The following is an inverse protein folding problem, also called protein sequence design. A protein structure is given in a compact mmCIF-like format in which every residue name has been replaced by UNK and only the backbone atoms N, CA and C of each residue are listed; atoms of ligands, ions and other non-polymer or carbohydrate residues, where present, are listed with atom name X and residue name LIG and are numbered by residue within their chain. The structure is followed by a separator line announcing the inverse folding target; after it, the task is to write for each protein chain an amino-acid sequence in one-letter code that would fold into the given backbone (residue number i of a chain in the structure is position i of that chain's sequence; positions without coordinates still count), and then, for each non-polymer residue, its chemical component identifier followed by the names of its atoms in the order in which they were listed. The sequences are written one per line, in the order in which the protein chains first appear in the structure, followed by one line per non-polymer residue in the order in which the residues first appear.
data_IF_461293900992
#
_entry.id   IF_461293900992
#
_cell.length_a   1.000
_cell.length_b   1.000
_cell.length_c   1.000
_cell.angle_alpha   90.00
_cell.angle_beta   90.00
_cell.angle_gamma   90.00
#
_symmetry.space_group_name_H-M   'P 1'
#
loop_
_entity.id
_entity.type
_entity.pdbx_description
1 polymer ?
#
# COMPACT_ATOMS: atom_id res chain seq x y z
N UNK A 1 -5.39 21.21 9.87
CA UNK A 1 -4.33 19.99 10.62
C UNK A 1 -3.98 19.23 9.39
N UNK A 2 -2.60 18.98 9.71
CA UNK A 2 -1.75 18.31 9.03
C UNK A 2 -2.23 17.06 7.87
N UNK A 3 -3.18 16.60 8.39
CA UNK A 3 -3.91 14.93 7.30
C UNK A 3 -5.34 15.52 7.06
N UNK A 4 -5.92 16.68 6.83
CA UNK A 4 -7.04 16.53 6.40
C UNK A 4 -6.80 16.92 4.75
N UNK A 5 -7.80 15.83 4.16
CA UNK A 5 -7.21 15.79 2.96
C UNK A 5 -7.91 16.88 1.83
N UNK A 6 -9.26 17.34 2.61
CA UNK A 6 -9.76 18.69 2.32
C UNK A 6 -9.52 19.38 2.00
N UNK A 7 -7.96 19.76 2.36
CA UNK A 7 -7.28 21.19 2.12
C UNK A 7 -6.17 20.66 1.14
N UNK A 8 -6.00 19.39 0.39
CA UNK A 8 -4.89 19.16 -0.60
C UNK A 8 -5.58 18.96 -2.20
N UNK A 9 -5.18 19.83 -3.07
CA UNK A 9 -5.17 20.16 -4.26
C UNK A 9 -6.87 18.66 -4.93
N UNK A 10 -7.80 19.29 -5.04
CA UNK A 10 -9.10 18.36 -5.35
C UNK A 10 -8.75 17.49 -6.81
N UNK A 11 -7.58 19.02 -7.88
CA UNK A 11 -7.55 18.42 -9.68
C UNK A 11 -6.56 16.78 -9.62
N UNK A 12 -5.87 16.48 -8.38
CA UNK A 12 -5.12 15.88 -8.44
C UNK A 12 -5.97 14.14 -8.21
N UNK A 13 -6.94 14.33 -7.78
CA UNK A 13 -7.49 13.62 -6.88
C UNK A 13 -8.72 13.18 -8.18
N UNK A 14 -8.93 14.18 -9.02
CA UNK A 14 -9.62 14.03 -10.34
C UNK A 14 -9.64 13.28 -11.45
N UNK A 15 -8.35 13.28 -11.65
CA UNK A 15 -7.15 12.63 -12.83
C UNK A 15 -6.99 11.04 -12.33
N UNK A 16 -6.83 10.78 -10.91
CA UNK A 16 -6.71 9.31 -10.02
C UNK A 16 -8.24 8.71 -10.55
N UNK A 17 -9.07 9.26 -10.21
CA UNK A 17 -10.64 9.07 -10.35
C UNK A 17 -11.01 8.00 -11.87
N UNK A 18 -10.69 9.69 -12.64
CA UNK A 18 -10.79 9.18 -14.47
C UNK A 18 -9.81 8.12 -14.41
N UNK A 19 -8.73 7.87 -14.37
CA UNK A 19 -7.54 6.82 -14.59
C UNK A 19 -8.23 5.79 -13.97
N UNK A 20 -8.63 5.64 -12.53
CA UNK A 20 -9.23 4.36 -12.00
C UNK A 20 -10.56 4.05 -12.87
N UNK A 21 -11.24 4.63 -13.28
CA UNK A 21 -12.46 4.42 -13.96
C UNK A 21 -11.94 3.69 -15.24
N UNK A 22 -11.20 4.07 -15.80
CA UNK A 22 -10.79 3.75 -17.27
C UNK A 22 -10.31 2.27 -16.90
N UNK A 23 -9.81 1.88 -15.71
CA UNK A 23 -9.61 0.19 -15.45
C UNK A 23 -10.40 -0.31 -14.51
N UNK A 24 -11.58 0.01 -14.32
CA UNK A 24 -12.65 -0.46 -13.60
C UNK A 24 -12.77 -0.10 -11.79
N UNK A 25 -11.80 0.91 -11.85
CA UNK A 25 -11.45 1.11 -10.33
C UNK A 25 -12.22 2.26 -9.63
N UNK A 26 -13.54 2.74 -9.08
CA UNK A 26 -14.04 3.26 -8.69
C UNK A 26 -13.66 4.11 -7.39
N UNK A 27 -12.78 4.73 -7.47
CA UNK A 27 -12.30 5.29 -5.79
C UNK A 27 -13.24 6.48 -5.46
N UNK A 28 -13.73 5.95 -4.49
CA UNK A 28 -14.48 6.95 -3.43
C UNK A 28 -13.72 7.85 -2.28
N UNK A 29 -12.86 9.09 -3.22
CA UNK A 29 -12.12 9.79 -2.18
C UNK A 29 -13.05 10.72 -1.65
N UNK A 30 -14.41 10.97 -1.67
CA UNK A 30 -14.73 12.14 -1.01
C UNK A 30 -15.40 11.58 0.43
N UNK A 31 -15.13 10.09 0.64
CA UNK A 31 -15.33 9.12 1.99
C UNK A 31 -14.22 8.59 2.83
N UNK A 32 -12.95 9.28 2.13
CA UNK A 32 -12.05 9.67 3.10
C UNK A 32 -11.50 10.61 3.76
N UNK A 33 -11.94 10.89 4.92
CA UNK A 33 -11.92 11.66 5.88
C UNK A 33 -10.05 12.50 6.24
N UNK A 34 -9.13 10.98 6.44
CA UNK A 34 -8.09 11.83 6.31
C UNK A 34 -6.98 10.68 6.08
N UNK A 35 -5.76 11.18 5.93
CA UNK A 35 -4.74 10.11 5.85
C UNK A 35 -4.28 9.26 7.02
N UNK A 36 -4.85 8.07 6.61
CA UNK A 36 -4.78 6.75 8.17
C UNK A 36 -3.13 6.91 8.32
N UNK A 37 -2.60 6.48 9.53
CA UNK A 37 -1.51 5.91 10.23
C UNK A 37 -1.51 4.28 9.06
N UNK A 38 -0.40 4.39 8.71
CA UNK A 38 -0.45 2.98 8.39
C UNK A 38 1.18 1.85 8.72
N UNK A 39 1.18 2.40 9.73
CA UNK A 39 2.03 1.35 10.85
C UNK A 39 1.96 0.07 10.45
N UNK A 40 0.41 -0.14 11.95
CA UNK A 40 -0.28 -1.72 11.29
C UNK A 40 -0.57 -1.99 10.47
N UNK A 41 -1.25 -1.57 9.36
CA UNK A 41 -1.93 -1.51 8.34
C UNK A 41 -0.57 -2.46 7.26
N UNK A 42 1.00 -2.67 7.58
CA UNK A 42 2.06 -2.90 6.67
C UNK A 42 2.20 -4.20 7.94
N UNK A 43 1.99 -4.07 9.32
CA UNK A 43 2.15 -4.99 10.27
C UNK A 43 1.13 -6.58 9.53
N UNK A 44 0.21 -6.01 9.39
CA UNK A 44 -1.47 -6.98 8.85
C UNK A 44 -0.70 -7.70 7.51
N UNK A 45 -0.39 -7.02 6.79
CA UNK A 45 0.64 -7.66 5.40
C UNK A 45 1.25 -8.17 5.93
N UNK A 46 2.54 -7.99 6.43
CA UNK A 46 3.39 -8.96 7.16
C UNK A 46 3.17 -10.32 7.65
N UNK A 47 2.34 -9.94 8.83
CA UNK A 47 1.59 -11.39 9.08
C UNK A 47 0.54 -12.03 8.50
N UNK A 48 0.12 -11.49 7.27
CA UNK A 48 -0.79 -12.40 6.47
C UNK A 48 0.26 -13.23 5.33
N UNK A 49 1.71 -12.33 5.26
CA UNK A 49 2.58 -12.89 4.20
C UNK A 49 3.02 -14.36 4.78
N UNK A 50 3.11 -14.72 6.26
CA UNK A 50 3.73 -15.65 6.50
C UNK A 50 2.44 -17.26 6.48
N UNK A 51 1.27 -16.25 6.07
CA UNK A 51 0.03 -17.72 5.75
C UNK A 51 -0.07 -17.28 4.27
N UNK A 52 0.90 -17.33 3.39
CA UNK A 52 0.71 -16.63 1.91
C UNK A 52 -0.76 -16.08 1.35
N UNK A 53 -1.14 -15.21 2.65
CA UNK A 53 -2.11 -14.14 2.38
C UNK A 53 -1.81 -12.70 2.03
N UNK A 54 -0.42 -12.33 1.82
CA UNK A 54 -0.22 -10.90 1.61
C UNK A 54 -0.95 -10.41 0.39
N UNK A 55 -1.35 -10.55 -0.71
CA UNK A 55 -1.70 -10.31 -1.63
C UNK A 55 -3.59 -9.74 -1.46
N UNK A 56 -4.24 -10.95 -0.51
CA UNK A 56 -5.38 -10.68 -0.39
C UNK A 56 -5.61 -9.61 0.65
N UNK A 57 -4.84 -9.06 1.54
CA UNK A 57 -4.56 -8.35 2.94
C UNK A 57 -4.23 -7.37 2.11
N UNK A 58 -3.58 -7.01 1.16
CA UNK A 58 -3.45 -5.52 0.77
C UNK A 58 -4.57 -5.38 -0.84
N UNK A 59 -5.05 -6.03 -1.06
CA UNK A 59 -6.26 -5.74 -1.97
C UNK A 59 -7.12 -5.51 -1.03
N UNK A 60 -7.75 -6.38 0.33
CA UNK A 60 -8.53 -5.79 1.18
C UNK A 60 -8.41 -4.45 2.02
N UNK A 61 -6.88 -4.28 1.82
CA UNK A 61 -6.47 -2.68 2.48
C UNK A 61 -7.12 -1.57 1.56
N UNK A 62 -6.77 -1.99 0.10
CA UNK A 62 -7.07 -0.82 -0.62
C UNK A 62 -8.28 -0.75 -1.03
N UNK A 63 -9.37 -2.00 -1.06
CA UNK A 63 -10.76 -1.96 -0.89
C UNK A 63 -11.32 -1.06 0.34
N UNK A 64 -11.12 -1.41 1.59
CA UNK A 64 -11.50 -0.56 2.53
C UNK A 64 -11.12 1.29 2.68
N UNK A 65 -9.65 1.63 2.41
CA UNK A 65 -9.22 2.78 2.08
C UNK A 65 -10.04 3.48 1.04
N UNK A 66 -9.63 2.87 -0.18
CA UNK A 66 -9.86 3.77 -1.28
C UNK A 66 -11.30 3.53 -2.16
N UNK A 67 -12.27 2.31 -1.80
CA UNK A 67 -13.68 2.33 -1.73
C UNK A 67 -14.52 2.74 -0.77
N UNK A 68 -14.68 1.94 -0.01
CA UNK A 68 -15.37 1.88 1.83
C UNK A 68 -14.90 2.95 2.37
N UNK A 69 -13.63 4.20 2.07
CA UNK A 69 -13.89 5.26 2.91
C UNK A 69 -13.34 4.81 4.62
N UNK A 70 -13.11 3.53 4.64
CA UNK A 70 -12.50 3.57 6.06
C UNK A 70 -11.28 3.81 6.73
N UNK A 71 -11.12 3.53 7.98
CA UNK A 71 -9.98 3.97 8.32
C UNK A 71 -9.19 3.00 8.95
N UNK A 72 -7.94 2.85 7.52
CA UNK A 72 -7.34 0.98 7.72
C UNK A 72 -6.19 1.73 8.96
N UNK A 73 -5.76 2.64 9.80
CA UNK A 73 -5.18 3.12 10.99
C UNK A 73 -6.00 2.49 12.00
N UNK A 74 -7.15 2.11 11.84
CA UNK A 74 -7.87 1.66 12.97
C UNK A 74 -7.64 0.40 13.39
N UNK A 75 -7.28 -0.22 14.50
CA UNK A 75 -7.02 -1.76 15.25
C UNK A 75 -8.16 -2.13 14.75
N UNK A 76 -9.65 -1.64 15.15
CA UNK A 76 -10.75 -3.02 14.64
C UNK A 76 -11.23 -3.29 13.42
N UNK A 77 -10.66 -2.15 12.48
CA UNK A 77 -10.97 -2.35 11.31
C UNK A 77 -9.95 -3.55 10.29
N UNK A 78 -8.58 -3.02 11.16
CA UNK A 78 -7.77 -3.74 10.36
C UNK A 78 -7.86 -5.43 11.38
N UNK A 79 -8.45 -5.65 12.48
CA UNK A 79 -9.22 -7.08 12.61
C UNK A 79 -10.36 -7.36 12.29
N UNK A 80 -11.56 -7.07 11.46
CA UNK A 80 -12.51 -6.92 10.41
C UNK A 80 -11.66 -7.70 9.63
N UNK A 81 -10.72 -6.99 8.68
CA UNK A 81 -9.93 -7.37 7.65
C UNK A 81 -9.19 -8.49 7.99
N UNK A 82 -8.88 -8.68 8.71
CA UNK A 82 -7.62 -10.35 9.19
C UNK A 82 -8.88 -11.36 8.78
N UNK A 83 -9.91 -11.03 9.67
CA UNK A 83 -11.27 -12.38 9.57
C UNK A 83 -11.59 -12.21 8.43
N UNK A 84 -12.26 -11.34 7.62
CA UNK A 84 -12.43 -11.45 6.66
C UNK A 84 -11.89 -11.98 5.57
N UNK A 85 -10.36 -12.08 5.56
CA UNK A 85 -9.30 -13.23 4.79
C UNK A 85 -9.32 -14.11 5.37
N UNK A 86 -9.77 -14.64 6.50
CA UNK A 86 -9.18 -15.77 6.98
C UNK A 86 -8.17 -16.08 8.11
N UNK A 87 -7.48 -15.01 8.33
CA UNK A 87 -6.81 -14.89 9.16
C UNK A 87 -7.15 -14.62 10.81
N UNK A 88 -6.61 -15.61 11.82
CA UNK A 88 -7.42 -15.94 13.41
C UNK A 88 -6.36 -14.29 13.75
N UNK A 89 -8.20 -14.20 13.59
CA UNK A 89 -8.18 -12.16 14.26
C UNK A 89 -7.66 -12.17 16.49
N UNK A 90 -7.79 -13.01 16.55
CA UNK A 90 -7.09 -12.95 18.18
C UNK A 90 -5.82 -13.11 18.52
N UNK A 91 -5.05 -14.22 17.46
CA UNK A 91 -4.26 -14.42 17.23
C UNK A 91 -2.91 -12.67 16.48
N UNK A 92 -3.65 -12.35 15.45
CA UNK A 92 -3.06 -10.74 14.81
C UNK A 92 -3.41 -9.85 16.14
N UNK A 93 -4.40 -9.52 16.84
CA UNK A 93 -4.31 -8.76 18.02
C UNK A 93 -3.34 -9.06 19.02
N UNK A 94 -2.82 -10.28 19.43
CA UNK A 94 -1.93 -10.78 20.43
C UNK A 94 -0.81 -9.87 19.37
N UNK A 95 -0.59 -10.18 18.42
CA UNK A 95 0.69 -9.87 17.48
C UNK A 95 0.73 -8.03 16.89
N UNK A 96 -0.35 -7.73 17.00
CA UNK A 96 -0.53 -5.93 17.04
C UNK A 96 0.27 -5.65 18.48
N UNK A 97 -0.37 -6.25 19.81
CA UNK A 97 -0.12 -5.90 21.13
C UNK A 97 1.67 -5.79 21.46
N UNK A 98 2.20 -7.27 20.58
CA UNK A 98 3.63 -7.19 20.50
C UNK A 98 4.73 -6.25 20.06
N UNK A 99 5.46 -6.49 19.96
CA UNK A 99 6.96 -5.67 19.36
C UNK A 99 7.32 -6.56 17.75
N UNK A 100 6.47 -7.51 17.66
CA UNK A 100 6.39 -8.24 16.69
C UNK A 100 6.24 -7.82 15.68
N UNK A 101 7.47 -7.86 13.89
CA UNK A 101 7.41 -7.00 12.30
C UNK A 101 7.56 -5.71 13.16
N UNK A 102 7.77 -5.44 13.91
CA UNK A 102 7.90 -3.48 13.92
C UNK A 102 9.70 -3.20 13.42
N UNK A 103 10.59 -4.30 13.60
CA UNK A 103 12.17 -4.51 12.95
C UNK A 103 11.90 -4.43 11.58
N UNK A 104 10.95 -5.75 11.32
CA UNK A 104 11.06 -5.88 9.60
C UNK A 104 10.06 -4.88 9.08
N UNK A 105 9.72 -4.04 9.37
CA UNK A 105 8.95 -3.15 8.61
C UNK A 105 9.70 -1.61 8.65
N UNK A 106 10.48 -1.50 9.83
CA UNK A 106 11.55 -0.42 9.83
C UNK A 106 12.52 -1.24 9.04
N UNK A 107 12.89 -2.42 9.39
CA UNK A 107 14.51 -2.40 8.11
C UNK A 107 13.70 -2.28 6.60
N UNK A 108 12.62 -2.79 6.48
CA UNK A 108 11.97 -2.49 4.73
C UNK A 108 12.51 -1.07 4.84
N UNK A 109 11.65 -0.11 5.18
CA UNK A 109 11.43 0.91 4.82
C UNK A 109 13.06 1.83 4.99
N UNK A 110 14.16 1.44 5.80
CA UNK A 110 15.67 1.91 5.65
C UNK A 110 16.49 0.76 4.36
N UNK A 111 15.82 -0.43 3.86
CA UNK A 111 16.25 -0.15 2.79
C UNK A 111 15.98 0.30 1.43
N UNK A 112 14.55 0.44 1.60
CA UNK A 112 13.58 1.71 0.49
C UNK A 112 14.99 2.85 0.11
N UNK A 113 14.76 3.68 1.91
CA UNK A 113 15.58 4.62 1.33
C UNK A 113 17.16 4.35 0.98
N UNK A 114 18.01 3.51 1.49
CA UNK A 114 19.39 3.07 0.52
C UNK A 114 19.39 2.54 -0.62
N UNK A 115 18.29 2.84 -0.91
CA UNK A 115 18.18 2.31 -2.75
C UNK A 115 17.71 3.54 -3.43
N UNK A 116 17.91 4.44 -2.19
CA UNK A 116 16.95 6.12 -3.31
C UNK A 116 16.03 6.34 -3.57
N UNK A 117 15.15 5.47 -2.97
CA UNK A 117 13.58 5.64 -3.18
C UNK A 117 13.02 6.88 -2.84
N UNK A 118 12.42 7.56 -3.41
CA UNK A 118 12.48 8.54 -2.94
C UNK A 118 10.51 9.58 -3.10
N UNK A 119 9.92 8.34 -4.14
CA UNK A 119 8.60 8.42 -3.99
C UNK A 119 7.83 7.27 -4.80
N UNK A 120 6.39 7.50 -4.35
CA UNK A 120 5.32 5.87 -4.84
C UNK A 120 4.61 6.62 -6.05
N UNK A 121 4.37 5.59 -6.56
CA UNK A 121 4.91 4.27 -6.73
C UNK A 121 6.29 4.01 -7.20
N UNK A 122 7.43 3.07 -7.04
CA UNK A 122 8.76 3.03 -7.57
C UNK A 122 8.64 1.85 -8.02
N UNK A 123 9.35 1.61 -8.52
CA UNK A 123 9.63 0.38 -9.62
C UNK A 123 11.29 0.35 -9.83
N UNK A 124 11.81 -1.64 -9.42
CA UNK A 124 13.31 -1.86 -8.99
C UNK A 124 13.47 -2.76 -9.95
N UNK A 125 13.92 -3.02 -11.35
CA UNK A 125 14.26 -3.99 -11.97
C UNK A 125 15.73 -4.23 -11.95
N UNK A 126 15.95 -6.15 -11.83
CA UNK A 126 17.07 -6.74 -11.67
C UNK A 126 17.66 -5.82 -10.55
N UNK A 127 17.56 -5.57 -9.71
CA UNK A 127 18.07 -4.95 -8.40
C UNK A 127 19.16 -4.04 -8.54
N UNK A 128 19.29 -3.22 -9.82
CA UNK A 128 20.18 -2.10 -10.28
C UNK A 128 19.35 -0.85 -10.99
N UNK A 129 18.40 -0.99 -11.12
CA UNK A 129 17.54 -0.02 -12.56
C UNK A 129 16.11 0.61 -11.77
N UNK A 130 16.37 1.57 -10.81
CA UNK A 130 14.80 2.20 -10.56
C UNK A 130 14.70 3.34 -11.20
N UNK A 131 13.25 3.52 -11.04
CA UNK A 131 12.33 4.43 -11.93
C UNK A 131 11.13 4.67 -10.91
N UNK A 132 11.51 6.18 -10.00
CA UNK A 132 10.07 6.75 -9.54
C UNK A 132 8.83 7.22 -10.27
N UNK A 133 8.05 7.12 -9.33
CA UNK A 133 6.42 7.78 -10.29
C UNK A 133 5.65 7.09 -11.02
N UNK A 134 4.14 6.90 -11.31
CA UNK A 134 3.56 6.41 -12.24
C UNK A 134 4.37 6.28 -13.40
N UNK A 135 4.28 5.55 -14.46
CA UNK A 135 4.82 5.50 -15.62
C UNK A 135 3.77 4.92 -16.76
N UNK A 136 3.96 5.32 -17.92
CA UNK A 136 3.25 4.50 -19.17
C UNK A 136 3.53 3.33 -19.25
N UNK A 137 2.62 2.60 -19.23
CA UNK A 137 3.05 0.58 -19.55
C UNK A 137 4.34 0.49 -20.89
N UNK A 138 4.24 1.85 -21.69
CA UNK A 138 4.96 1.09 -22.64
C UNK A 138 6.76 1.58 -21.87
N UNK A 139 6.53 2.32 -20.98
CA UNK A 139 7.70 3.17 -20.63
C UNK A 139 8.14 1.84 -19.51
N UNK A 140 7.11 1.08 -18.41
CA UNK A 140 7.54 0.23 -17.81
C UNK A 140 8.10 -1.27 -18.62
N UNK A 141 7.53 -1.50 -20.11
CA UNK A 141 7.85 -2.28 -20.82
C UNK A 141 9.44 -2.35 -21.41
N UNK A 142 9.70 -1.48 -21.99
CA UNK A 142 11.02 -0.67 -22.41
C UNK A 142 12.44 -1.28 -21.02
N UNK A 143 11.91 -1.04 -19.65
CA UNK A 143 12.61 -0.96 -18.35
C UNK A 143 12.83 -2.44 -18.63
N UNK A 144 11.90 -3.14 -18.70
CA UNK A 144 12.08 -4.76 -18.67
C UNK A 144 13.04 -4.93 -19.51
N UNK A 145 12.82 -5.08 -20.61
CA UNK A 145 13.91 -5.15 -21.86
C UNK A 145 15.10 -4.80 -22.00
N UNK A 146 15.43 -3.19 -20.82
CA UNK A 146 16.68 -2.79 -20.86
C UNK A 146 17.42 -3.46 -19.22
N UNK A 147 16.39 -3.76 -18.56
CA UNK A 147 17.02 -4.80 -17.10
C UNK A 147 17.79 -5.93 -17.61
N UNK A 148 16.77 -6.96 -18.89
CA UNK A 148 16.95 -8.26 -19.43
C UNK A 148 18.47 -8.50 -19.98
N UNK A 149 18.13 -7.02 -20.69
CA UNK A 149 19.71 -6.49 -21.86
C UNK A 149 20.94 -6.91 -21.21
N UNK A 150 21.01 -6.50 -19.66
CA UNK A 150 22.24 -6.29 -19.22
C UNK A 150 22.79 -7.53 -17.99
N UNK A 151 21.90 -8.56 -18.22
CA UNK A 151 22.13 -9.71 -17.33
C UNK A 151 23.30 -10.84 -18.23
#
# INVERSE_FOLDING_TARGET
DKYDIKSTNYRAYDDLYDIGLSVNINFNFNTIPYTSDTFDTHRLVHFASDEGKAEIALESLFQSYFIEGRNIGDTNELLTIAKKIGIDDHAFAHHLKSNNGINDILASNTKAHSLGLSGMPSFVFNKKLIISGAQEPNILARMIDAAEAKT
#
